data_IF_893391724049
#
_entry.id   IF_893391724049
#
_cell.length_a   1.000
_cell.length_b   1.000
_cell.length_c   1.000
_cell.angle_alpha   90.00
_cell.angle_beta   90.00
_cell.angle_gamma   90.00
#
_symmetry.space_group_name_H-M   'P 1'
#
loop_
_entity.id
_entity.type
_entity.pdbx_description
1 polymer ?
#
# COMPACT_ATOMS: atom_id res chain seq x y z
N UNK A 1 28.19 -7.49 -19.40
CA UNK A 1 27.15 -8.32 -20.30
C UNK A 1 26.42 -9.55 -18.71
N UNK A 2 25.82 -9.34 -18.48
CA UNK A 2 24.30 -8.60 -18.62
C UNK A 2 24.04 -8.47 -16.97
N UNK A 3 23.61 -6.90 -16.53
CA UNK A 3 22.43 -6.80 -15.59
C UNK A 3 21.06 -6.86 -16.30
N UNK A 4 20.57 -7.89 -16.00
CA UNK A 4 19.28 -8.18 -16.91
C UNK A 4 18.47 -6.75 -15.96
N UNK A 5 17.79 -6.22 -16.51
CA UNK A 5 16.81 -4.86 -16.42
C UNK A 5 15.49 -6.50 -15.93
N UNK A 6 15.41 -6.36 -15.07
CA UNK A 6 14.09 -7.45 -14.72
C UNK A 6 12.66 -6.71 -14.89
N UNK A 7 12.00 -6.83 -16.09
CA UNK A 7 11.16 -6.36 -16.85
C UNK A 7 10.43 -6.35 -15.66
N UNK A 8 9.26 -5.41 -15.53
CA UNK A 8 8.73 -4.34 -14.94
C UNK A 8 7.29 -4.59 -15.07
N UNK A 9 7.13 -5.97 -14.85
CA UNK A 9 5.81 -7.03 -14.10
C UNK A 9 6.24 -6.05 -12.50
N UNK A 10 5.08 -5.85 -12.00
CA UNK A 10 4.64 -4.93 -10.96
C UNK A 10 4.41 -5.96 -10.02
N UNK A 11 5.34 -6.50 -9.05
CA UNK A 11 5.00 -8.24 -8.84
C UNK A 11 4.50 -7.74 -7.48
N UNK A 12 3.24 -7.91 -6.98
CA UNK A 12 2.38 -7.86 -6.11
C UNK A 12 2.64 -8.21 -4.73
N UNK A 13 3.10 -7.15 -3.80
CA UNK A 13 4.49 -7.46 -2.79
C UNK A 13 3.47 -7.95 -1.94
N UNK A 14 4.57 -9.41 -1.34
CA UNK A 14 3.63 -10.05 -0.56
C UNK A 14 3.09 -10.00 0.80
N UNK A 15 3.23 -8.45 1.08
CA UNK A 15 3.15 -7.77 2.35
C UNK A 15 1.24 -6.82 1.65
N UNK A 16 1.12 -6.94 0.44
CA UNK A 16 -0.26 -6.26 -0.08
C UNK A 16 -1.52 -6.34 0.55
N UNK A 17 -1.99 -7.59 0.87
CA UNK A 17 -2.90 -8.08 1.72
C UNK A 17 -3.20 -7.62 3.14
N UNK A 18 -1.99 -7.72 3.69
CA UNK A 18 -1.75 -7.32 4.93
C UNK A 18 -1.73 -5.95 5.12
N UNK A 19 -0.95 -5.42 4.49
CA UNK A 19 -1.55 -3.96 4.11
C UNK A 19 -2.89 -3.23 3.75
N UNK A 20 -3.52 -3.66 2.78
CA UNK A 20 -4.95 -3.79 2.40
C UNK A 20 -6.03 -3.93 3.82
N UNK A 21 -5.58 -4.82 4.96
CA UNK A 21 -6.55 -5.08 6.04
C UNK A 21 -6.33 -4.16 6.74
N UNK A 22 -4.77 -4.01 7.12
CA UNK A 22 -5.02 -2.72 8.27
C UNK A 22 -5.11 -1.10 7.69
N UNK A 23 -4.78 -0.83 6.42
CA UNK A 23 -5.75 0.38 5.79
C UNK A 23 -7.19 0.50 6.28
N UNK A 24 -7.76 -0.94 4.99
CA UNK A 24 -9.56 -1.01 5.85
C UNK A 24 -9.78 -1.22 7.38
N UNK A 25 -9.20 -1.33 8.30
CA UNK A 25 -8.92 -1.69 9.35
C UNK A 25 -8.90 -0.10 10.68
N UNK A 26 -8.15 0.42 10.20
CA UNK A 26 -7.45 1.58 11.16
C UNK A 26 -7.91 2.98 10.56
N UNK A 27 -7.81 2.79 9.05
CA UNK A 27 -8.24 4.37 8.33
C UNK A 27 -6.99 4.84 8.11
N UNK A 28 -5.84 3.93 8.46
CA UNK A 28 -4.73 5.18 7.90
C UNK A 28 -3.80 4.66 6.76
N UNK A 29 -3.76 5.05 5.92
CA UNK A 29 -2.84 4.86 4.45
C UNK A 29 -1.63 5.77 4.10
N UNK A 30 -0.55 6.11 5.10
CA UNK A 30 0.68 6.47 4.68
C UNK A 30 1.49 5.65 5.11
N UNK A 31 2.52 6.46 4.06
CA UNK A 31 4.06 5.10 3.72
C UNK A 31 4.84 4.73 4.96
N UNK A 32 4.21 5.86 6.21
CA UNK A 32 4.80 5.50 7.26
C UNK A 32 4.68 4.80 8.78
N UNK A 33 3.16 5.00 8.10
CA UNK A 33 2.23 3.94 8.64
C UNK A 33 2.45 2.26 8.49
N UNK A 34 2.69 2.06 7.30
CA UNK A 34 3.00 0.78 6.54
C UNK A 34 4.35 0.52 7.15
N UNK A 35 5.36 1.25 6.94
CA UNK A 35 6.19 1.05 7.40
C UNK A 35 7.03 0.31 8.75
N UNK A 36 5.76 1.06 10.19
CA UNK A 36 5.41 0.82 11.15
C UNK A 36 4.66 -0.63 11.52
N UNK A 37 3.33 -0.92 10.51
CA UNK A 37 2.82 -1.71 10.75
C UNK A 37 3.82 -3.05 10.29
N UNK A 38 3.77 -2.96 9.06
CA UNK A 38 4.90 -4.09 8.84
C UNK A 38 6.06 -4.58 9.10
N UNK A 39 7.10 -3.36 9.53
CA UNK A 39 8.11 -3.68 9.46
C UNK A 39 9.16 -4.00 8.20
N UNK A 40 8.62 -2.82 7.36
CA UNK A 40 9.32 -2.56 5.99
C UNK A 40 9.77 -1.42 5.65
N UNK A 41 10.95 -1.37 4.86
CA UNK A 41 11.25 -0.08 4.16
C UNK A 41 10.45 0.74 3.84
N UNK A 42 11.26 2.19 3.46
CA UNK A 42 10.56 2.99 2.79
C UNK A 42 9.69 2.82 1.58
N UNK A 43 10.78 2.27 0.54
CA UNK A 43 10.27 1.93 -1.00
C UNK A 43 9.31 1.16 -0.78
N UNK A 44 9.85 0.16 -0.42
CA UNK A 44 8.93 -1.02 -0.06
C UNK A 44 7.28 -0.75 0.02
N UNK A 45 7.51 0.24 0.92
CA UNK A 45 5.61 0.50 1.81
C UNK A 45 5.13 1.77 0.52
N UNK A 46 5.89 2.54 0.16
CA UNK A 46 5.91 3.29 -0.71
C UNK A 46 5.62 2.77 -2.43
N UNK A 47 6.10 1.68 -2.92
CA UNK A 47 5.06 0.96 -3.72
C UNK A 47 4.12 -0.05 -3.71
N UNK A 48 3.95 -0.47 -2.17
CA UNK A 48 2.46 -0.47 -1.92
C UNK A 48 1.38 0.12 -1.77
N UNK A 49 1.68 1.68 -1.07
CA UNK A 49 1.09 2.61 -1.34
C UNK A 49 -0.01 3.06 -2.60
N UNK A 50 1.02 2.82 -3.60
CA UNK A 50 1.30 3.41 -4.84
C UNK A 50 0.53 2.17 -5.62
N UNK A 51 0.65 0.73 -5.57
CA UNK A 51 -0.44 0.15 -5.87
C UNK A 51 -2.02 0.33 -5.62
N UNK A 52 -1.64 0.54 -4.06
CA UNK A 52 -3.33 0.75 -3.69
C UNK A 52 -4.11 1.74 -4.29
N UNK A 53 -3.65 3.11 -4.37
CA UNK A 53 -4.07 4.28 -5.21
C UNK A 53 -4.25 3.98 -6.70
N UNK A 54 -3.47 3.08 -6.98
CA UNK A 54 -3.78 2.40 -8.59
C UNK A 54 -5.16 1.31 -9.06
N UNK A 55 -5.15 0.64 -7.44
CA UNK A 55 -6.18 -0.32 -7.52
C UNK A 55 -7.24 0.33 -6.94
N UNK A 56 -7.71 1.91 -7.08
CA UNK A 56 -8.49 2.54 -6.58
C UNK A 56 -8.91 2.11 -4.73
N UNK A 57 -7.94 1.57 -3.86
CA UNK A 57 -7.95 1.27 -2.59
C UNK A 57 -7.97 2.97 -1.67
N UNK A 58 -6.98 3.65 -2.05
CA UNK A 58 -7.08 4.77 -1.69
C UNK A 58 -7.04 6.07 -2.76
N UNK A 59 -7.21 7.03 -2.15
CA UNK A 59 -7.36 8.09 -3.18
C UNK A 59 -5.76 8.91 -2.79
N UNK A 60 -5.48 9.90 -3.63
CA UNK A 60 -4.62 10.66 -4.18
C UNK A 60 -3.90 11.02 -3.27
N UNK A 61 -2.49 11.20 -2.51
CA UNK A 61 -2.18 11.77 -1.84
C UNK A 61 -1.47 13.25 -1.97
N UNK A 62 -2.34 14.46 -1.66
CA UNK A 62 -1.74 15.68 -1.70
C UNK A 62 -0.92 16.61 -0.61
N UNK A 63 -0.50 15.16 -0.15
CA UNK A 63 0.87 15.65 1.25
C UNK A 63 0.66 16.49 2.23
N UNK A 64 -0.47 17.00 2.40
CA UNK A 64 -0.87 17.00 3.70
C UNK A 64 -1.90 16.75 4.21
N UNK A 65 -3.20 15.99 4.26
CA UNK A 65 -4.37 15.26 4.63
C UNK A 65 -4.17 13.72 4.57
N UNK A 66 -4.45 13.32 5.07
CA UNK A 66 -4.54 11.37 5.37
C UNK A 66 -5.41 11.78 3.83
N UNK A 67 -4.70 10.11 3.17
CA UNK A 67 -5.18 9.90 2.00
C UNK A 67 -6.90 9.24 2.05
N UNK A 68 -7.66 9.97 1.58
CA UNK A 68 -8.63 8.81 1.22
C UNK A 68 -9.17 7.48 1.09
N UNK A 69 -9.85 6.80 1.89
CA UNK A 69 -9.74 5.68 2.11
C UNK A 69 -11.25 4.69 1.00
N UNK A 70 -11.37 3.88 0.28
CA UNK A 70 -12.47 3.61 -0.45
C UNK A 70 -12.91 2.21 0.59
N UNK A 71 -11.89 1.39 0.46
CA UNK A 71 -12.21 0.21 0.86
C UNK A 71 -13.14 -0.01 2.38
N UNK A 72 -13.66 -1.25 2.96
CA UNK A 72 -14.07 -1.25 4.06
C UNK A 72 -13.90 -2.45 4.19
N UNK A 73 -13.59 -3.27 5.46
CA UNK A 73 -13.54 -4.54 6.11
C UNK A 73 -14.97 -5.20 5.44
N UNK A 74 -14.80 -6.26 5.57
CA UNK A 74 -16.10 -7.32 5.26
C UNK A 74 -16.54 -7.45 7.11
N UNK A 75 -17.63 -7.27 6.85
CA UNK A 75 -18.45 -7.95 7.95
C UNK A 75 -18.19 -9.80 8.16
N UNK A 76 -17.57 -9.87 9.06
CA UNK A 76 -17.81 -11.47 9.83
C UNK A 76 -19.71 -11.48 10.01
N UNK A 77 -20.14 -12.30 9.44
CA UNK A 77 -21.34 -13.00 9.32
C UNK A 77 -21.65 -13.93 10.58
#
# INVERSE_FOLDING_TARGET
TDKEKSEETEEYDERYDEALALVAKDRQASISYIQRRLRIGYNRAASIIEMMERDGVVGPSDGVRPREIYVHPIPAE
#
